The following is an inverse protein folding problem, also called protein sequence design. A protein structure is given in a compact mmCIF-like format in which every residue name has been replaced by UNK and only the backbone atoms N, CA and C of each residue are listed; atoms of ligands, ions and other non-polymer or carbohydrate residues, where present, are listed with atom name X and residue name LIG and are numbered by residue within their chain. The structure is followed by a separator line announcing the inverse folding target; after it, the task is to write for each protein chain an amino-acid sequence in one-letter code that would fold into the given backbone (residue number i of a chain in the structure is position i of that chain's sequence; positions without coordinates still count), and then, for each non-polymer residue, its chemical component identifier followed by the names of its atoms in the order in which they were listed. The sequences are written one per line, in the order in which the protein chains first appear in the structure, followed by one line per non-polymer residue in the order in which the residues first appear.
data_IF_876583308637
#
_entry.id   IF_876583308637
#
_cell.length_a   1.000
_cell.length_b   1.000
_cell.length_c   1.000
_cell.angle_alpha   90.00
_cell.angle_beta   90.00
_cell.angle_gamma   90.00
#
_symmetry.space_group_name_H-M   'P 1'
#
loop_
_entity.id
_entity.type
_entity.pdbx_description
1 polymer ?
#
# COMPACT_ATOMS: atom_id res chain seq x y z
N UNK A 1 -25.37 -59.20 15.68
CA UNK A 1 -26.66 -58.50 15.94
C UNK A 1 -26.63 -57.02 15.51
N UNK A 2 -27.17 -57.00 14.34
CA UNK A 2 -28.20 -56.56 13.65
C UNK A 2 -28.67 -55.03 13.92
N UNK A 3 -28.30 -54.05 12.88
CA UNK A 3 -29.56 -54.02 11.73
C UNK A 3 -30.45 -52.94 12.38
N UNK A 4 -30.13 -51.41 12.30
CA UNK A 4 -31.18 -50.67 10.76
C UNK A 4 -30.54 -49.65 9.93
N UNK A 5 -30.43 -49.39 8.60
CA UNK A 5 -30.88 -49.12 7.50
C UNK A 5 -32.25 -48.71 7.62
N UNK A 6 -32.02 -47.11 7.10
CA UNK A 6 -32.89 -46.08 5.86
C UNK A 6 -32.30 -45.89 4.81
N UNK A 7 -33.35 -45.99 3.55
CA UNK A 7 -33.50 -45.45 2.21
C UNK A 7 -34.43 -44.65 1.67
N UNK A 8 -34.09 -44.38 0.50
CA UNK A 8 -34.91 -43.32 -0.04
C UNK A 8 -34.42 -41.79 -0.80
N UNK A 9 -34.79 -41.42 -2.01
CA UNK A 9 -34.80 -41.62 -3.59
C UNK A 9 -34.16 -40.91 -4.45
N UNK A 10 -34.06 -41.35 -5.76
CA UNK A 10 -33.87 -40.55 -6.58
C UNK A 10 -34.81 -40.24 -7.56
N UNK A 11 -34.86 -38.42 -8.16
CA UNK A 11 -35.75 -38.55 -9.26
C UNK A 11 -35.09 -37.76 -9.86
N UNK A 12 -35.03 -38.11 -11.64
CA UNK A 12 -34.70 -37.49 -12.71
C UNK A 12 -35.40 -36.25 -12.75
N UNK A 13 -34.87 -35.30 -13.75
CA UNK A 13 -35.47 -34.20 -14.44
C UNK A 13 -35.16 -33.68 -15.78
N UNK A 14 -35.66 -34.21 -16.52
CA UNK A 14 -36.04 -33.33 -17.89
C UNK A 14 -35.97 -31.83 -18.27
N UNK A 15 -35.97 -31.11 -19.01
CA UNK A 15 -36.63 -30.06 -19.94
C UNK A 15 -35.96 -29.99 -21.06
N UNK A 16 -36.46 -30.54 -22.40
CA UNK A 16 -37.38 -29.66 -22.99
C UNK A 16 -36.91 -28.41 -23.33
N UNK A 17 -36.93 -28.50 -24.69
CA UNK A 17 -36.63 -27.08 -25.66
C UNK A 17 -37.77 -27.03 -26.23
N UNK A 18 -38.45 -25.42 -26.09
CA UNK A 18 -39.69 -25.19 -27.37
C UNK A 18 -39.08 -24.30 -28.14
N UNK A 19 -38.94 -24.29 -29.62
CA UNK A 19 -39.34 -23.76 -30.72
C UNK A 19 -40.85 -23.30 -30.90
N UNK A 20 -40.86 -22.25 -31.14
CA UNK A 20 -42.57 -21.18 -31.72
C UNK A 20 -41.84 -20.11 -32.68
N UNK A 21 -42.31 -20.31 -33.48
CA UNK A 21 -42.39 -18.67 -35.02
C UNK A 21 -43.18 -17.91 -34.75
N UNK A 22 -43.15 -16.85 -35.82
CA UNK A 22 -44.10 -16.24 -36.41
C UNK A 22 -44.86 -14.48 -35.61
N UNK A 23 -44.59 -13.57 -36.02
CA UNK A 23 -45.00 -13.62 -37.38
C UNK A 23 -44.64 -11.93 -37.72
N UNK A 24 -44.49 -11.08 -38.94
CA UNK A 24 -44.90 -10.01 -39.74
C UNK A 24 -45.07 -8.72 -39.29
N UNK A 25 -44.21 -7.75 -39.37
CA UNK A 25 -44.81 -6.67 -40.73
C UNK A 25 -43.96 -6.06 -41.17
N UNK A 26 -43.29 -6.02 -42.16
CA UNK A 26 -44.11 -5.27 -43.58
C UNK A 26 -43.56 -3.69 -43.73
N UNK A 27 -43.06 -3.49 -44.96
CA UNK A 27 -43.58 -2.36 -45.93
C UNK A 27 -42.42 -1.44 -46.77
N UNK A 28 -41.53 -1.14 -47.62
CA UNK A 28 -42.08 -1.57 -49.15
C UNK A 28 -41.07 -0.65 -49.67
N UNK A 29 -40.61 -0.94 -50.54
CA UNK A 29 -40.70 -0.75 -52.53
C UNK A 29 -39.81 0.45 -53.09
N UNK A 30 -39.34 -0.01 -54.17
CA UNK A 30 -39.03 0.71 -55.53
C UNK A 30 -38.28 2.27 -55.44
N UNK A 31 -37.52 2.38 -55.84
CA UNK A 31 -37.16 2.21 -57.34
C UNK A 31 -37.96 3.29 -58.67
N UNK A 32 -36.81 4.21 -59.27
CA UNK A 32 -36.53 4.91 -60.76
C UNK A 32 -35.53 5.20 -60.78
N UNK A 33 -35.27 4.67 -62.59
CA UNK A 33 -34.44 5.46 -62.96
C UNK A 33 -35.23 7.09 -63.83
N UNK A 34 -33.98 7.19 -64.22
CA UNK A 34 -34.67 8.80 -65.56
C UNK A 34 -34.08 9.55 -66.01
N UNK A 35 -33.59 10.24 -67.74
CA UNK A 35 -32.54 9.97 -67.97
C UNK A 35 -32.60 11.56 -68.18
N UNK A 36 -31.02 12.29 -68.78
CA UNK A 36 -30.76 13.63 -69.76
C UNK A 36 -30.84 14.61 -69.26
N UNK A 37 -30.00 15.77 -69.31
CA UNK A 37 -30.22 16.48 -70.52
C UNK A 37 -28.69 17.71 -70.59
N UNK A 38 -27.86 17.82 -72.07
CA UNK A 38 -26.64 18.32 -71.86
C UNK A 38 -26.96 20.24 -71.42
N UNK A 39 -25.92 20.89 -70.88
CA UNK A 39 -25.44 21.78 -72.12
C UNK A 39 -24.18 22.46 -71.21
N UNK A 40 -23.02 22.44 -72.63
CA UNK A 40 -21.93 22.96 -72.47
C UNK A 40 -22.15 24.55 -72.13
N UNK A 41 -21.49 25.29 -70.95
CA UNK A 41 -20.41 26.71 -70.92
C UNK A 41 -19.08 26.60 -70.57
N UNK A 42 -18.27 27.05 -71.80
CA UNK A 42 -16.86 27.14 -71.86
C UNK A 42 -16.71 28.56 -71.14
N UNK A 43 -15.58 28.22 -70.10
CA UNK A 43 -15.18 29.62 -69.47
C UNK A 43 -13.63 29.02 -68.96
N UNK A 44 -12.78 29.82 -69.75
CA UNK A 44 -11.39 29.50 -69.76
C UNK A 44 -10.56 30.07 -68.19
N UNK A 45 -9.60 28.81 -67.88
CA UNK A 45 -9.11 28.77 -66.71
C UNK A 45 -8.20 29.58 -66.27
N UNK A 46 -8.17 29.83 -64.74
CA UNK A 46 -8.03 31.25 -63.60
C UNK A 46 -6.85 30.93 -63.41
N UNK A 47 -5.28 31.72 -64.08
CA UNK A 47 -4.49 31.98 -63.50
C UNK A 47 -4.08 32.58 -62.29
N UNK A 48 -4.93 33.32 -61.35
CA UNK A 48 -5.18 33.57 -59.92
C UNK A 48 -5.36 32.69 -59.09
N UNK A 49 -6.19 31.40 -59.70
CA UNK A 49 -6.60 30.54 -58.86
C UNK A 49 -5.44 29.93 -58.06
N UNK A 50 -4.86 29.10 -59.21
CA UNK A 50 -3.52 28.69 -58.59
C UNK A 50 -2.32 29.02 -58.14
N UNK A 51 -2.11 30.63 -58.02
CA UNK A 51 -1.61 31.15 -57.38
C UNK A 51 -1.59 31.26 -55.65
N UNK A 52 -2.94 31.49 -55.92
CA UNK A 52 -3.83 31.59 -54.52
C UNK A 52 -3.58 30.39 -53.50
N UNK A 53 -4.26 29.45 -54.60
CA UNK A 53 -4.06 28.08 -53.84
C UNK A 53 -2.21 27.37 -53.25
N UNK A 54 -1.56 27.83 -54.41
CA UNK A 54 0.16 27.77 -54.04
C UNK A 54 0.43 28.42 -52.68
N UNK A 55 -0.42 29.41 -52.91
CA UNK A 55 0.13 29.99 -51.58
C UNK A 55 -0.60 29.53 -50.12
N UNK A 56 -1.74 29.40 -50.24
CA UNK A 56 -2.46 28.80 -49.33
C UNK A 56 -1.80 27.48 -48.45
N UNK A 57 -1.35 26.54 -49.69
CA UNK A 57 -0.87 25.07 -49.65
C UNK A 57 0.95 25.75 -48.33
N UNK A 58 1.14 26.58 -49.56
CA UNK A 58 2.70 27.10 -48.42
C UNK A 58 2.24 27.46 -47.07
N UNK A 59 1.43 28.29 -47.10
CA UNK A 59 0.99 28.90 -45.59
C UNK A 59 0.38 27.76 -44.51
N UNK A 60 -0.20 26.87 -44.94
CA UNK A 60 -0.78 25.44 -44.36
C UNK A 60 0.34 24.57 -43.78
N UNK A 61 1.67 24.18 -44.95
CA UNK A 61 2.42 23.49 -44.47
C UNK A 61 3.19 24.02 -43.49
N UNK A 62 3.38 25.85 -43.35
CA UNK A 62 4.07 26.24 -42.60
C UNK A 62 3.55 26.09 -40.87
N UNK A 63 2.19 26.76 -40.88
CA UNK A 63 1.44 26.24 -39.64
C UNK A 63 1.40 24.62 -39.33
N UNK A 64 1.34 24.03 -40.22
CA UNK A 64 1.74 22.14 -39.80
C UNK A 64 3.19 22.08 -39.19
N UNK A 65 3.92 22.75 -39.76
CA UNK A 65 5.67 22.74 -39.79
C UNK A 65 5.52 23.41 -38.35
N UNK A 66 4.86 24.78 -38.06
CA UNK A 66 5.39 25.12 -36.31
C UNK A 66 4.44 24.76 -35.69
N UNK A 67 3.29 23.98 -35.64
CA UNK A 67 2.53 22.93 -34.79
C UNK A 67 3.71 21.68 -34.87
N UNK A 68 4.27 21.40 -35.57
CA UNK A 68 4.88 19.86 -35.37
C UNK A 68 6.13 20.54 -34.50
N UNK A 69 6.80 21.38 -34.75
CA UNK A 69 8.03 21.78 -34.07
C UNK A 69 8.03 22.09 -32.73
N UNK A 70 6.51 22.70 -32.50
CA UNK A 70 6.40 23.36 -30.97
C UNK A 70 5.96 21.92 -30.11
N UNK A 71 4.86 20.65 -31.21
CA UNK A 71 4.58 19.69 -30.63
C UNK A 71 5.49 19.16 -29.92
N UNK A 72 6.65 19.11 -30.70
CA UNK A 72 8.18 18.25 -30.98
C UNK A 72 9.18 18.76 -29.40
N UNK A 73 8.78 20.12 -29.14
CA UNK A 73 9.78 20.73 -28.25
C UNK A 73 8.82 20.83 -26.93
N UNK A 74 7.83 21.12 -27.02
CA UNK A 74 6.79 20.04 -26.11
C UNK A 74 6.71 19.07 -25.58
N UNK A 75 7.22 18.12 -26.25
CA UNK A 75 7.32 16.87 -25.80
C UNK A 75 8.84 16.39 -25.46
N UNK A 76 10.06 17.18 -25.90
CA UNK A 76 11.21 17.03 -24.87
C UNK A 76 11.51 17.31 -23.47
N UNK A 77 10.78 18.50 -23.63
CA UNK A 77 10.71 18.91 -22.39
C UNK A 77 9.95 18.39 -21.22
N UNK A 78 8.51 17.65 -21.53
CA UNK A 78 8.22 16.78 -21.03
C UNK A 78 8.48 15.36 -20.53
N UNK A 79 9.37 15.10 -21.42
CA UNK A 79 10.10 13.71 -21.35
C UNK A 79 11.35 13.89 -20.06
N UNK A 80 12.04 15.04 -20.66
CA UNK A 80 13.07 15.44 -19.39
C UNK A 80 12.49 15.74 -17.85
N UNK A 81 11.62 16.04 -18.00
CA UNK A 81 10.38 16.56 -16.74
C UNK A 81 10.15 15.01 -15.82
N UNK A 82 9.97 14.37 -16.66
CA UNK A 82 9.50 13.35 -16.02
C UNK A 82 11.03 12.44 -15.57
N UNK A 83 11.34 12.33 -16.64
CA UNK A 83 12.90 11.87 -16.62
C UNK A 83 13.50 12.27 -14.91
N UNK A 84 13.09 13.17 -14.32
CA UNK A 84 13.54 14.17 -13.39
C UNK A 84 13.01 13.65 -12.08
N UNK A 85 11.69 13.40 -12.31
CA UNK A 85 10.81 13.04 -10.93
C UNK A 85 11.38 11.07 -10.83
N UNK A 86 11.92 10.65 -11.72
CA UNK A 86 11.86 9.24 -12.03
C UNK A 86 13.46 8.82 -11.18
N UNK A 87 14.35 10.35 -11.11
CA UNK A 87 15.64 10.28 -10.78
C UNK A 87 15.91 9.75 -8.90
N UNK A 88 16.35 8.51 -8.84
CA UNK A 88 16.43 7.90 -8.15
C UNK A 88 17.64 8.17 -6.87
N UNK A 89 17.71 9.19 -5.88
CA UNK A 89 18.62 10.01 -5.23
C UNK A 89 19.60 8.83 -4.42
N UNK A 90 20.85 8.30 -4.20
CA UNK A 90 21.57 7.38 -3.99
C UNK A 90 21.69 8.33 -1.85
N UNK A 91 21.18 7.76 -1.11
CA UNK A 91 21.43 8.16 0.17
C UNK A 91 22.38 6.90 1.20
N UNK A 92 23.44 7.96 1.23
CA UNK A 92 24.32 6.77 2.50
C UNK A 92 23.40 6.29 3.86
N UNK A 93 23.28 5.11 4.01
CA UNK A 93 23.58 4.47 5.01
C UNK A 93 23.89 5.62 6.18
N UNK A 94 23.00 5.82 7.46
CA UNK A 94 23.83 6.45 8.66
C UNK A 94 24.92 5.67 9.41
N UNK A 95 23.93 4.01 9.37
CA UNK A 95 24.60 2.62 10.15
C UNK A 95 24.06 1.63 9.82
N UNK A 96 24.24 0.35 9.72
CA UNK A 96 24.03 -1.08 9.87
C UNK A 96 24.09 -1.57 10.87
N UNK A 97 22.96 -2.08 11.68
CA UNK A 97 23.03 -2.58 12.81
C UNK A 97 24.10 -3.76 12.98
N UNK A 98 24.85 -4.13 13.96
CA UNK A 98 25.95 -5.19 13.80
C UNK A 98 24.90 -6.08 13.42
N UNK A 99 25.52 -7.37 12.76
CA UNK A 99 25.96 -8.67 12.47
C UNK A 99 25.70 -9.42 13.41
N UNK A 100 26.19 -9.97 14.54
CA UNK A 100 26.69 -10.03 16.01
C UNK A 100 24.96 -10.38 16.89
N UNK A 101 24.10 -9.05 16.07
CA UNK A 101 22.49 -9.28 16.65
C UNK A 101 22.16 -10.34 16.28
N UNK A 102 21.61 -10.31 14.97
CA UNK A 102 20.92 -11.20 13.97
C UNK A 102 21.31 -11.28 12.97
N UNK A 103 20.75 -12.81 12.15
CA UNK A 103 21.53 -13.16 11.02
C UNK A 103 19.89 -13.45 10.20
N UNK A 104 20.22 -13.62 8.67
CA UNK A 104 19.49 -13.71 7.98
C UNK A 104 18.32 -14.87 7.79
N UNK A 105 19.23 -15.94 8.43
CA UNK A 105 18.36 -17.22 9.30
C UNK A 105 17.39 -16.86 10.09
N UNK A 106 17.69 -15.71 10.63
CA UNK A 106 16.58 -15.43 11.90
C UNK A 106 15.82 -14.82 11.17
N UNK A 107 15.62 -13.96 10.33
CA UNK A 107 14.35 -13.62 9.19
C UNK A 107 13.36 -12.55 10.00
N UNK A 108 14.21 -11.06 9.60
CA UNK A 108 14.10 -10.69 10.52
C UNK A 108 12.98 -9.34 9.65
N UNK A 109 11.54 -8.99 10.03
CA UNK A 109 10.41 -8.51 9.56
C UNK A 109 9.82 -7.08 10.00
N UNK A 110 9.40 -6.96 10.95
CA UNK A 110 9.18 -5.80 11.34
C UNK A 110 9.82 -5.21 12.75
N UNK A 111 9.85 -3.91 12.94
CA UNK A 111 9.97 -2.91 13.60
C UNK A 111 9.38 -1.85 14.51
N UNK A 112 9.62 -1.41 15.49
CA UNK A 112 9.11 -0.20 16.26
C UNK A 112 10.58 0.21 16.41
N UNK A 113 10.42 1.64 17.50
CA UNK A 113 11.39 2.25 18.10
C UNK A 113 10.91 2.71 19.52
N UNK A 114 11.30 2.50 20.56
CA UNK A 114 10.74 2.89 22.15
C UNK A 114 11.52 3.14 22.58
N UNK A 115 10.67 4.63 23.08
CA UNK A 115 11.77 5.50 24.19
C UNK A 115 12.66 6.23 23.22
N UNK A 116 13.18 6.26 22.28
CA UNK A 116 14.44 6.96 21.27
C UNK A 116 15.39 5.87 21.94
N UNK A 117 15.51 4.35 22.66
CA UNK A 117 16.48 3.83 22.76
C UNK A 117 16.45 2.32 22.44
N UNK A 118 15.60 2.14 22.36
CA UNK A 118 15.53 0.59 21.54
C UNK A 118 14.65 0.16 20.96
N UNK A 119 15.60 -0.25 19.30
CA UNK A 119 15.10 -0.51 18.24
C UNK A 119 14.68 -2.36 18.31
N UNK A 120 13.42 -2.39 18.49
CA UNK A 120 12.63 -3.62 18.85
C UNK A 120 12.22 -4.33 17.01
N UNK A 121 12.80 -5.51 16.85
CA UNK A 121 12.45 -5.96 16.18
C UNK A 121 11.78 -7.40 16.29
N UNK A 122 10.80 -8.32 14.94
CA UNK A 122 10.40 -9.39 14.89
C UNK A 122 11.53 -10.18 14.31
N UNK A 123 11.76 -11.46 14.47
CA UNK A 123 12.39 -12.33 14.11
C UNK A 123 11.57 -13.72 13.84
N UNK A 124 10.59 -14.24 12.42
CA UNK A 124 9.87 -15.10 12.20
C UNK A 124 10.42 -16.44 12.27
N UNK A 125 12.02 -16.87 12.20
CA UNK A 125 12.34 -17.81 12.27
C UNK A 125 12.80 -18.30 13.50
N UNK A 126 13.26 -16.92 14.30
CA UNK A 126 13.67 -17.65 15.77
C UNK A 126 12.80 -17.52 16.91
N UNK A 127 11.67 -17.22 16.66
CA UNK A 127 10.48 -16.89 17.48
C UNK A 127 10.66 -16.00 18.59
N UNK A 128 11.03 -14.77 18.11
CA UNK A 128 11.65 -13.71 19.24
C UNK A 128 11.83 -12.50 19.00
N UNK A 129 11.93 -11.80 19.19
CA UNK A 129 12.67 -10.10 19.26
C UNK A 129 13.55 -9.93 19.45
N UNK A 130 14.28 -9.09 19.01
CA UNK A 130 15.82 -8.21 19.05
C UNK A 130 15.61 -7.28 18.82
N UNK A 131 16.74 -7.26 20.24
CA UNK A 131 16.80 -5.57 20.49
C UNK A 131 18.54 -5.33 20.13
N UNK A 132 18.32 -3.73 20.05
CA UNK A 132 19.41 -2.84 19.20
C UNK A 132 19.22 -1.23 19.83
N UNK A 133 20.33 -1.03 20.37
CA UNK A 133 20.08 1.03 20.62
C UNK A 133 19.78 1.44 19.28
N UNK A 134 18.79 1.72 19.66
CA UNK A 134 18.25 2.89 18.45
C UNK A 134 18.98 3.73 17.52
N UNK A 135 20.21 4.55 18.35
CA UNK A 135 21.06 5.25 18.06
C UNK A 135 22.36 4.77 16.81
N UNK A 136 22.55 3.67 17.87
CA UNK A 136 23.91 3.14 17.32
C UNK A 136 24.04 1.80 16.47
N UNK A 137 22.40 1.14 16.66
CA UNK A 137 22.70 -0.14 15.75
C UNK A 137 23.22 -0.85 16.83
N UNK A 138 23.75 -1.04 17.81
CA UNK A 138 24.24 -2.00 18.57
C UNK A 138 23.65 -2.67 19.23
N UNK A 139 23.45 -4.10 18.78
CA UNK A 139 22.64 -5.14 19.67
C UNK A 139 22.94 -5.14 20.79
N UNK A 140 21.70 -5.15 21.95
CA UNK A 140 21.85 -5.43 23.14
C UNK A 140 21.36 -6.71 23.84
N UNK A 141 19.99 -7.15 23.12
CA UNK A 141 19.61 -8.58 23.67
C UNK A 141 18.18 -9.26 23.10
N UNK A 142 18.10 -10.10 23.37
CA UNK A 142 17.25 -11.44 22.25
C UNK A 142 16.32 -11.19 23.29
N UNK A 143 14.45 -11.24 23.06
CA UNK A 143 13.82 -11.78 24.04
C UNK A 143 13.05 -12.80 23.16
N UNK A 144 13.39 -14.48 23.56
CA UNK A 144 12.18 -15.35 22.80
C UNK A 144 10.43 -14.81 23.65
N UNK A 145 9.68 -15.13 22.33
CA UNK A 145 8.57 -15.24 22.64
C UNK A 145 8.02 -16.28 22.86
N UNK A 146 8.81 -17.60 23.41
CA UNK A 146 8.63 -18.50 23.64
C UNK A 146 8.37 -19.10 25.19
N UNK A 147 7.66 -17.82 25.74
CA UNK A 147 7.49 -17.84 27.36
C UNK A 147 6.45 -18.51 27.73
N UNK A 148 5.75 -19.48 28.53
CA UNK A 148 5.09 -20.23 28.95
C UNK A 148 3.94 -21.20 28.44
N UNK A 149 2.69 -21.45 28.70
CA UNK A 149 1.82 -22.08 27.89
C UNK A 149 1.49 -21.48 26.19
N UNK A 150 2.38 -21.21 26.15
CA UNK A 150 2.08 -19.75 24.92
C UNK A 150 3.65 -20.03 23.95
N UNK A 151 3.87 -20.45 23.09
CA UNK A 151 4.96 -20.74 22.37
C UNK A 151 4.47 -19.92 21.17
N UNK A 152 5.04 -18.39 20.97
CA UNK A 152 4.66 -17.23 19.93
C UNK A 152 5.51 -18.28 18.66
N UNK A 153 4.95 -18.91 17.71
CA UNK A 153 5.30 -19.26 16.39
C UNK A 153 5.36 -18.14 15.16
N UNK A 154 6.52 -17.55 14.70
CA UNK A 154 6.76 -16.88 14.07
C UNK A 154 5.81 -15.85 13.71
N UNK A 155 6.28 -14.79 14.67
CA UNK A 155 6.24 -13.23 15.12
C UNK A 155 6.42 -12.31 13.91
N UNK A 156 5.55 -11.97 13.37
CA UNK A 156 5.24 -11.21 12.17
C UNK A 156 5.45 -9.41 11.98
N UNK A 157 4.08 -8.67 12.05
CA UNK A 157 4.28 -7.53 12.33
C UNK A 157 4.42 -7.18 13.70
N UNK A 158 4.73 -6.12 14.16
CA UNK A 158 4.62 -5.11 15.17
C UNK A 158 4.27 -3.85 15.55
N UNK A 159 3.51 -3.43 16.36
CA UNK A 159 3.80 -2.31 16.33
C UNK A 159 3.19 -1.76 18.18
N UNK A 160 3.46 -0.35 18.11
CA UNK A 160 3.71 -0.07 19.77
C UNK A 160 2.78 0.93 20.23
N UNK A 161 1.92 0.44 20.69
CA UNK A 161 1.22 1.44 21.74
C UNK A 161 0.68 2.08 22.81
N UNK A 162 0.67 3.34 22.71
CA UNK A 162 -0.27 3.74 24.55
C UNK A 162 -1.34 2.95 24.45
N UNK A 163 -1.72 1.89 25.57
CA UNK A 163 -2.89 1.45 26.23
C UNK A 163 -3.28 2.61 27.64
N UNK A 164 -4.25 2.78 27.68
CA UNK A 164 -4.12 3.57 29.30
C UNK A 164 -3.11 4.73 29.63
N UNK A 165 -2.20 4.62 30.27
CA UNK A 165 -0.73 5.46 30.57
C UNK A 165 0.38 4.16 30.59
N UNK A 166 0.42 3.25 29.56
CA UNK A 166 1.62 2.34 29.46
C UNK A 166 1.43 1.87 28.14
N UNK A 167 2.82 1.72 27.49
CA UNK A 167 2.98 1.19 25.88
C UNK A 167 3.17 -0.44 26.13
N UNK A 168 2.72 -0.94 25.39
CA UNK A 168 2.87 -2.38 25.09
C UNK A 168 3.14 -2.38 23.69
N UNK A 169 3.67 -3.64 23.43
CA UNK A 169 3.40 -4.20 22.12
C UNK A 169 2.50 -4.96 21.20
N UNK A 170 2.19 -4.57 20.11
CA UNK A 170 1.12 -5.99 19.54
C UNK A 170 1.65 -6.60 19.02
N UNK A 171 2.14 -7.86 19.00
CA UNK A 171 2.66 -8.67 17.87
C UNK A 171 2.11 -9.25 16.96
N UNK A 172 2.04 -9.73 15.90
CA UNK A 172 1.25 -10.51 15.01
C UNK A 172 2.07 -12.08 15.21
N UNK A 173 1.35 -13.01 15.36
CA UNK A 173 2.03 -14.38 15.65
C UNK A 173 0.99 -15.22 13.99
N UNK A 174 1.91 -15.45 12.94
CA UNK A 174 1.83 -15.84 11.97
C UNK A 174 1.07 -17.14 11.86
N UNK A 175 1.81 -18.14 12.33
CA UNK A 175 1.82 -19.19 12.48
C UNK A 175 0.59 -20.00 13.97
N UNK A 176 1.15 -18.89 14.75
CA UNK A 176 -0.17 -19.14 15.88
C UNK A 176 -1.29 -18.47 15.76
N UNK A 177 -1.74 -17.69 14.51
CA UNK A 177 -3.09 -17.39 13.89
C UNK A 177 -3.38 -16.40 14.97
N UNK A 178 -3.04 -15.55 16.22
CA UNK A 178 -3.00 -14.66 17.21
C UNK A 178 -3.14 -12.96 16.79
N UNK A 179 -2.93 -12.15 17.67
CA UNK A 179 -2.43 -10.86 17.89
C UNK A 179 -1.93 -11.49 19.57
N UNK A 180 -0.46 -11.50 19.58
CA UNK A 180 -0.21 -10.93 21.68
C UNK A 180 -0.23 -9.69 21.53
N UNK A 181 -0.51 -9.21 22.99
CA UNK A 181 -0.77 -8.01 23.69
C UNK A 181 1.29 -8.53 24.68
N UNK A 182 2.53 -7.65 24.37
CA UNK A 182 3.50 -7.81 25.10
C UNK A 182 3.15 -6.95 26.27
N UNK A 183 3.75 -6.49 27.32
CA UNK A 183 4.16 -6.01 28.36
C UNK A 183 5.72 -5.86 28.44
N UNK A 184 5.70 -4.20 27.27
CA UNK A 184 7.33 -3.91 27.84
C UNK A 184 8.49 -3.72 29.16
N UNK A 185 7.09 -2.74 29.83
CA UNK A 185 7.73 -2.71 31.58
C UNK A 185 7.68 -4.25 32.20
N UNK A 186 7.10 -5.12 31.71
CA UNK A 186 7.13 -6.52 32.71
C UNK A 186 7.77 -7.49 31.81
N UNK A 187 9.10 -7.26 31.44
CA UNK A 187 10.07 -8.06 30.62
C UNK A 187 9.30 -8.77 29.40
N UNK A 188 8.94 -7.68 28.62
CA UNK A 188 8.06 -8.32 27.46
C UNK A 188 7.53 -9.58 28.00
N UNK A 189 6.97 -9.60 28.55
CA UNK A 189 6.05 -10.55 29.21
C UNK A 189 4.56 -10.31 28.34
N UNK A 190 3.95 -11.79 27.46
CA UNK A 190 2.93 -11.88 26.87
C UNK A 190 1.26 -11.71 28.06
N UNK A 191 0.52 -10.24 27.91
CA UNK A 191 -0.21 -10.15 28.79
C UNK A 191 -2.04 -11.09 28.25
N UNK A 192 -1.83 -10.75 26.95
CA UNK A 192 -2.97 -11.04 26.48
C UNK A 192 -3.46 -11.78 24.88
N UNK A 193 -3.90 -12.62 24.42
CA UNK A 193 -4.06 -12.22 22.90
C UNK A 193 -5.30 -12.80 22.40
N UNK A 194 -5.42 -13.05 21.26
CA UNK A 194 -6.73 -12.75 20.44
C UNK A 194 -6.56 -13.24 19.04
N UNK A 195 -7.66 -13.42 18.77
CA UNK A 195 -7.61 -13.87 16.95
C UNK A 195 -7.40 -15.37 16.94
N UNK A 196 -7.24 -15.91 17.36
CA UNK A 196 -7.42 -17.52 17.39
C UNK A 196 -8.17 -18.42 16.30
N UNK A 197 -9.50 -17.67 17.00
CA UNK A 197 -10.97 -18.38 15.78
C UNK A 197 -10.68 -17.76 14.57
N UNK A 198 -10.08 -16.83 14.38
CA UNK A 198 -10.73 -16.13 13.19
C UNK A 198 -8.92 -15.74 11.83
N UNK A 199 -8.15 -15.69 12.75
CA UNK A 199 -7.09 -15.13 11.27
C UNK A 199 -6.69 -16.64 11.25
N UNK A 200 -6.09 -16.10 10.08
CA UNK A 200 -5.39 -17.87 9.21
C UNK A 200 -3.96 -17.18 9.42
N UNK A 201 -3.85 -16.21 9.09
CA UNK A 201 -2.07 -15.91 8.83
C UNK A 201 -1.41 -14.66 8.84
N UNK A 202 -1.99 -13.91 10.04
CA UNK A 202 -1.81 -12.58 10.51
C UNK A 202 -0.49 -11.92 9.96
N UNK A 203 -0.01 -10.91 9.55
CA UNK A 203 0.77 -9.91 9.19
C UNK A 203 0.87 -8.85 9.60
N UNK A 204 0.81 -7.41 9.22
CA UNK A 204 0.59 -6.66 9.51
C UNK A 204 -0.62 -6.07 10.80
N UNK A 205 -0.18 -4.97 11.70
CA UNK A 205 -1.18 -5.00 12.64
C UNK A 205 -1.12 -3.16 12.72
N UNK A 206 -1.90 -2.20 12.85
CA UNK A 206 -2.30 -0.95 13.95
C UNK A 206 -3.90 -0.82 14.22
N UNK A 207 -3.52 -0.14 14.79
CA UNK A 207 -4.75 0.44 16.24
C UNK A 207 -4.90 1.58 16.24
N UNK A 208 -6.03 2.10 16.85
CA UNK A 208 -6.34 3.38 17.41
C UNK A 208 -7.68 3.45 18.45
N UNK A 209 -7.12 4.33 19.44
CA UNK A 209 -8.00 4.28 20.41
C UNK A 209 -9.53 4.80 19.87
N UNK A 210 -10.29 3.97 20.24
CA UNK A 210 -12.41 4.43 19.60
C UNK A 210 -13.19 5.36 20.91
N UNK A 211 -13.04 4.63 22.39
CA UNK A 211 -14.19 5.29 23.07
C UNK A 211 -12.98 5.37 24.55
N UNK A 212 -13.37 6.10 25.47
CA UNK A 212 -12.96 5.79 26.97
C UNK A 212 -14.00 6.62 27.76
N UNK A 213 -14.14 5.66 29.05
CA UNK A 213 -15.40 6.01 30.09
C UNK A 213 -14.08 6.02 30.97
N UNK A 214 -15.01 5.86 32.29
CA UNK A 214 -14.39 6.28 33.45
C UNK A 214 -13.93 5.12 33.88
N UNK A 215 -14.15 4.04 33.37
CA UNK A 215 -14.14 2.03 33.60
C UNK A 215 -12.82 1.79 33.01
N UNK A 216 -12.95 2.08 31.58
CA UNK A 216 -12.28 1.23 30.56
C UNK A 216 -11.46 2.05 29.27
N UNK A 217 -11.15 1.77 28.49
CA UNK A 217 -10.70 2.52 27.15
C UNK A 217 -11.22 1.08 26.19
N UNK A 218 -11.46 1.50 24.80
CA UNK A 218 -11.64 0.75 23.32
C UNK A 218 -10.60 0.91 22.81
N UNK A 219 -10.12 0.08 21.64
CA UNK A 219 -9.20 0.71 20.82
C UNK A 219 -9.89 -0.42 19.66
N UNK A 220 -9.91 0.15 18.51
CA UNK A 220 -9.66 -0.82 17.11
C UNK A 220 -8.58 -1.50 16.89
N UNK A 221 -8.54 -2.63 16.39
CA UNK A 221 -7.17 -3.13 15.79
C UNK A 221 -7.82 -3.86 14.77
N UNK A 222 -6.91 -3.59 13.52
CA UNK A 222 -7.12 -3.84 12.21
C UNK A 222 -5.89 -5.24 11.72
N UNK A 223 -6.02 -5.61 11.28
CA UNK A 223 -5.10 -6.78 11.31
C UNK A 223 -4.99 -7.05 9.51
N UNK A 224 -4.05 -7.56 8.94
CA UNK A 224 -3.67 -7.88 7.75
C UNK A 224 -3.61 -9.38 7.49
N UNK A 225 -4.82 -10.24 6.83
CA UNK A 225 -4.75 -11.77 7.16
C UNK A 225 -4.74 -12.04 5.70
N UNK A 226 -3.36 -12.62 5.22
CA UNK A 226 -2.35 -12.94 3.55
C UNK A 226 -2.80 -14.66 3.58
N UNK A 227 -3.84 -15.31 4.23
CA UNK A 227 -3.82 -16.72 3.62
C UNK A 227 -3.92 -16.95 2.13
N UNK A 228 -3.15 -17.63 2.15
CA UNK A 228 -2.76 -18.24 0.49
C UNK A 228 -3.87 -19.93 0.31
N UNK A 229 -3.42 -20.53 -0.81
CA UNK A 229 -4.48 -21.54 -1.13
C UNK A 229 -3.29 -22.12 -1.85
N UNK A 230 -3.15 -23.92 -1.69
CA UNK A 230 -2.30 -25.03 -2.05
C UNK A 230 -2.24 -24.82 -3.61
N UNK A 231 -0.91 -24.90 -3.97
CA UNK A 231 -0.89 -24.90 -5.44
C UNK A 231 -0.23 -26.91 -5.31
N UNK A 232 -0.42 -26.93 -6.88
CA UNK A 232 -0.07 -28.43 -7.35
C UNK A 232 0.86 -29.18 -6.21
N UNK A 233 1.81 -28.67 -6.17
CA UNK A 233 2.73 -28.97 -5.34
C UNK A 233 2.48 -28.84 -3.29
N UNK A 234 1.45 -28.77 -3.40
CA UNK A 234 0.55 -28.19 -1.83
C UNK A 234 1.38 -27.45 -0.96
N UNK A 235 1.91 -25.98 -1.87
CA UNK A 235 2.49 -24.69 -0.95
C UNK A 235 1.54 -24.06 -1.23
N UNK A 236 1.64 -23.03 -0.16
CA UNK A 236 0.72 -22.11 0.22
C UNK A 236 1.44 -21.10 -0.29
N UNK A 237 0.62 -20.59 -2.17
CA UNK A 237 1.37 -19.73 -3.00
C UNK A 237 0.15 -19.28 -4.32
N UNK A 238 -1.05 -19.87 -3.98
CA UNK A 238 -2.25 -19.29 -4.72
C UNK A 238 -2.93 -18.09 -4.41
N UNK A 239 -2.87 -17.35 -4.83
CA UNK A 239 -4.51 -16.31 -4.37
C UNK A 239 -5.86 -17.06 -4.07
N UNK A 240 -6.16 -16.76 -3.01
CA UNK A 240 -7.75 -17.32 -3.10
C UNK A 240 -8.90 -16.28 -4.18
N UNK A 241 -9.29 -17.07 -4.97
CA UNK A 241 -10.37 -16.12 -5.90
C UNK A 241 -10.90 -15.40 -5.18
N UNK A 242 -11.35 -14.00 -6.10
CA UNK A 242 -11.87 -12.87 -5.63
C UNK A 242 -13.11 -12.95 -4.83
N UNK A 243 -14.13 -13.59 -4.89
CA UNK A 243 -15.15 -13.72 -3.90
C UNK A 243 -14.64 -14.09 -2.32
N UNK A 244 -13.32 -14.20 -2.13
CA UNK A 244 -12.97 -14.95 -0.91
C UNK A 244 -11.96 -13.83 -0.44
N UNK A 245 -11.69 -12.83 -1.08
CA UNK A 245 -10.58 -11.45 -0.85
C UNK A 245 -11.35 -10.01 0.18
N UNK A 246 -12.65 -10.57 0.39
CA UNK A 246 -13.04 -9.80 1.56
C UNK A 246 -12.67 -9.79 2.96
N UNK A 247 -11.86 -10.99 3.01
CA UNK A 247 -11.51 -11.49 4.02
C UNK A 247 -9.68 -11.19 4.31
N UNK A 248 -9.34 -10.07 3.96
CA UNK A 248 -7.86 -9.55 3.99
C UNK A 248 -7.90 -8.74 5.03
N UNK A 249 -8.08 -8.05 5.44
CA UNK A 249 -8.44 -7.31 6.79
C UNK A 249 -9.11 -7.55 8.22
N UNK A 250 -9.01 -7.95 9.09
CA UNK A 250 -9.80 -8.26 10.20
C UNK A 250 -9.50 -7.33 10.87
N UNK A 251 -11.24 -6.45 11.67
CA UNK A 251 -11.13 -5.69 12.57
C UNK A 251 -11.65 -6.56 13.81
N UNK A 252 -10.80 -6.29 14.95
CA UNK A 252 -10.79 -7.08 16.13
C UNK A 252 -11.24 -5.11 17.10
N UNK A 253 -12.04 -5.56 18.32
CA UNK A 253 -12.37 -4.32 19.85
C UNK A 253 -11.26 -4.98 20.91
N UNK A 254 -10.41 -4.09 21.08
CA UNK A 254 -9.96 -4.14 22.16
C UNK A 254 -10.19 -3.06 23.73
N UNK A 255 -10.36 -3.94 24.35
CA UNK A 255 -11.33 -3.14 25.31
C UNK A 255 -10.08 -3.32 27.06
N UNK A 256 -10.01 -2.53 27.47
CA UNK A 256 -8.80 -2.52 28.70
C UNK A 256 -8.86 -1.96 29.86
N UNK A 257 -9.31 -2.50 30.95
CA UNK A 257 -9.70 -2.02 31.90
C UNK A 257 -8.63 -1.54 32.81
N UNK A 258 -9.50 0.13 33.56
CA UNK A 258 -8.39 0.74 33.90
C UNK A 258 -8.10 0.31 35.16
N UNK A 259 -8.78 -0.26 36.31
CA UNK A 259 -8.81 -0.43 37.57
C UNK A 259 -7.35 -1.66 37.13
N UNK A 260 -7.78 -2.87 36.79
CA UNK A 260 -6.37 -3.96 37.13
C UNK A 260 -5.55 -4.25 35.92
N UNK A 261 -5.68 -3.28 34.59
CA UNK A 261 -4.87 -3.83 33.41
C UNK A 261 -4.98 -4.75 32.72
N UNK A 262 -6.40 -5.32 32.86
CA UNK A 262 -6.83 -6.46 31.70
C UNK A 262 -7.26 -6.23 30.72
N UNK A 263 -7.45 -7.65 29.51
CA UNK A 263 -7.79 -6.90 28.35
C UNK A 263 -8.93 -8.27 28.18
N UNK A 264 -9.72 -7.71 26.81
CA UNK A 264 -10.90 -8.35 26.56
C UNK A 264 -10.87 -7.81 25.16
N UNK A 265 -11.26 -8.60 23.93
CA UNK A 265 -11.36 -8.96 22.63
C UNK A 265 -12.54 -9.21 21.99
N UNK A 266 -12.97 -8.49 20.89
CA UNK A 266 -13.93 -8.78 20.41
C UNK A 266 -13.93 -8.93 18.51
N UNK A 267 -14.40 -10.11 18.07
CA UNK A 267 -14.16 -9.85 16.58
C UNK A 267 -15.47 -8.79 16.14
N UNK A 268 -14.94 -7.72 15.45
CA UNK A 268 -16.18 -6.81 14.61
C UNK A 268 -16.28 -7.32 13.27
N UNK A 269 -15.64 -7.34 12.35
CA UNK A 269 -16.15 -7.76 11.16
C UNK A 269 -14.43 -8.03 10.54
N UNK A 270 -14.54 -8.39 8.87
CA UNK A 270 -13.84 -8.36 7.77
C UNK A 270 -14.01 -7.22 7.10
N UNK A 271 -13.26 -6.46 6.61
CA UNK A 271 -12.78 -5.63 5.74
C UNK A 271 -12.09 -5.72 4.17
N UNK A 272 -12.83 -5.56 3.30
CA UNK A 272 -12.49 -5.44 1.96
C UNK A 272 -13.56 -5.26 0.82
N UNK A 273 -13.05 -5.28 -0.51
CA UNK A 273 -13.99 -4.96 -1.56
C UNK A 273 -13.82 -7.00 -2.26
N UNK A 274 -14.75 -7.36 -3.12
CA UNK A 274 -14.85 -8.58 -3.30
C UNK A 274 -15.58 -8.37 -5.12
N UNK A 275 -15.71 -6.97 -5.32
CA UNK A 275 -16.27 -6.50 -6.75
C UNK A 275 -14.72 -6.36 -7.34
N UNK A 276 -14.82 -7.53 -8.63
CA UNK A 276 -13.69 -7.41 -9.86
C UNK A 276 -13.67 -5.78 -10.77
N UNK A 277 -13.40 -5.16 -10.29
CA UNK A 277 -13.55 -3.77 -11.47
C UNK A 277 -12.51 -3.38 -11.32
N UNK A 278 -11.66 -2.56 -11.80
CA UNK A 278 -10.51 -1.40 -12.58
C UNK A 278 -9.95 -0.66 -11.12
N UNK A 279 -11.11 0.07 -10.47
CA UNK A 279 -11.24 0.72 -9.79
C UNK A 279 -12.10 0.07 -8.68
N UNK A 280 -11.92 -1.50 -8.09
CA UNK A 280 -12.07 -2.03 -7.11
C UNK A 280 -11.28 -1.94 -5.85
N UNK A 281 -11.73 -2.07 -4.72
CA UNK A 281 -10.82 -2.10 -3.04
C UNK A 281 -10.26 -3.50 -3.34
N UNK A 282 -10.30 -4.24 -4.18
CA UNK A 282 -10.22 -6.23 -3.50
C UNK A 282 -8.43 -5.69 -3.31
N UNK A 283 -8.30 -6.55 -2.78
CA UNK A 283 -7.09 -6.89 -1.83
C UNK A 283 -6.40 -8.10 -2.01
N UNK A 284 -5.58 -8.51 -2.74
CA UNK A 284 -4.67 -9.59 -3.62
C UNK A 284 -4.07 -10.15 -2.25
N UNK A 285 -2.64 -9.67 -2.53
CA UNK A 285 -1.52 -10.44 -1.18
C UNK A 285 -1.75 -8.92 -0.07
N UNK A 286 -2.17 -8.90 0.80
CA UNK A 286 -1.95 -7.82 2.11
C UNK A 286 -0.61 -8.29 3.31
N UNK A 287 0.32 -7.53 3.14
CA UNK A 287 1.27 -7.35 4.37
C UNK A 287 0.96 -5.97 5.39
N UNK A 288 1.35 -4.66 4.75
CA UNK A 288 1.49 -3.65 6.17
C UNK A 288 -0.26 -2.40 6.04
N UNK A 289 -0.61 -2.46 6.88
CA UNK A 289 -1.60 -1.95 7.36
C UNK A 289 -1.51 -0.22 7.99
N UNK A 290 -1.62 0.63 7.64
CA UNK A 290 -1.59 1.84 8.63
C UNK A 290 -2.52 2.87 8.93
N UNK A 291 -2.90 2.87 9.89
CA UNK A 291 -4.04 4.02 10.14
C UNK A 291 -3.63 5.77 9.91
N UNK A 292 -4.03 6.44 9.16
CA UNK A 292 -3.84 8.18 9.18
C UNK A 292 -5.27 8.85 9.87
N UNK A 293 -4.87 8.99 11.18
CA UNK A 293 -6.02 9.26 11.86
C UNK A 293 -6.50 10.51 11.12
N UNK A 294 -6.26 11.87 11.12
CA UNK A 294 -5.88 12.77 10.24
C UNK A 294 -6.78 13.20 9.11
N UNK A 295 -6.50 11.74 8.17
CA UNK A 295 -7.24 11.94 7.00
C UNK A 295 -8.23 10.82 6.56
N UNK A 296 -9.01 10.41 7.93
CA UNK A 296 -9.81 9.41 7.55
C UNK A 296 -9.41 8.28 6.71
N UNK A 297 -7.78 7.89 6.24
CA UNK A 297 -7.53 6.94 5.47
C UNK A 297 -7.16 5.60 6.45
N UNK A 298 -7.12 4.48 5.78
CA UNK A 298 -6.41 2.68 6.31
C UNK A 298 -6.25 2.76 5.31
N UNK A 299 -5.00 2.73 5.29
CA UNK A 299 -3.89 2.56 4.01
C UNK A 299 -3.06 1.03 4.16
N UNK A 300 -3.58 0.30 3.17
CA UNK A 300 -3.32 -1.16 2.35
C UNK A 300 -1.87 -1.45 1.94
N UNK A 301 -1.08 -1.92 1.76
CA UNK A 301 -0.30 -2.49 0.98
C UNK A 301 -0.56 -3.73 -0.09
N UNK A 302 -0.80 -3.56 -1.29
CA UNK A 302 -1.08 -4.52 -2.14
C UNK A 302 0.11 -5.22 -2.63
N UNK A 303 0.52 -6.16 -2.68
CA UNK A 303 2.04 -6.75 -3.25
C UNK A 303 1.50 -7.49 -4.92
N UNK A 304 0.17 -7.83 -5.03
CA UNK A 304 0.37 -8.38 -6.51
C UNK A 304 0.00 -7.48 -7.20
N UNK A 305 -0.70 -6.61 -6.70
CA UNK A 305 -1.00 -5.36 -7.51
C UNK A 305 -0.27 -4.51 -7.77
N UNK A 306 0.95 -4.27 -7.00
CA UNK A 306 1.70 -3.23 -6.84
C UNK A 306 1.36 -1.99 -6.44
N UNK A 307 0.56 -1.62 -5.14
CA UNK A 307 0.18 -0.23 -5.28
C UNK A 307 -0.47 -0.44 -3.58
N UNK A 308 -0.86 1.02 -3.24
CA UNK A 308 -0.85 0.98 -1.96
C UNK A 308 -2.48 1.40 -2.29
N UNK A 309 -3.90 0.42 -1.41
CA UNK A 309 -4.94 0.73 -1.14
C UNK A 309 -5.79 1.56 -0.16
N UNK A 310 -6.28 2.66 -0.47
CA UNK A 310 -6.79 3.47 0.71
C UNK A 310 -8.22 3.02 0.71
N UNK A 311 -8.60 3.02 1.97
CA UNK A 311 -10.01 2.74 2.56
C UNK A 311 -10.26 3.99 3.47
N UNK A 312 -11.29 4.40 3.58
CA UNK A 312 -11.63 4.98 4.84
C UNK A 312 -11.72 4.17 6.70
N UNK A 313 -11.09 4.48 7.21
CA UNK A 313 -11.09 3.88 8.62
C UNK A 313 -12.35 3.85 8.92
N UNK A 314 -13.14 5.30 9.15
CA UNK A 314 -14.11 5.50 9.75
C UNK A 314 -15.70 4.47 9.32
N UNK A 315 -15.68 4.42 8.04
CA UNK A 315 -16.68 3.64 7.24
C UNK A 315 -16.16 2.58 6.75
N UNK A 316 -14.99 2.23 7.06
CA UNK A 316 -14.10 0.86 6.09
C UNK A 316 -14.76 0.56 5.00
N UNK A 317 -14.59 1.86 3.42
CA UNK A 317 -15.24 1.52 2.60
C UNK A 317 -13.84 1.88 1.65
N UNK A 318 -13.70 1.50 0.56
CA UNK A 318 -12.76 1.79 -0.41
C UNK A 318 -12.86 3.41 -0.65
N UNK A 319 -11.64 4.08 -0.20
CA UNK A 319 -12.11 5.61 -0.70
C UNK A 319 -12.13 6.07 -2.43
N UNK A 320 -11.88 5.22 -3.47
CA UNK A 320 -11.54 5.56 -4.57
C UNK A 320 -9.70 5.55 -4.93
N UNK A 321 -9.10 5.52 -3.91
CA UNK A 321 -8.06 6.08 -4.50
C UNK A 321 -7.15 4.76 -3.76
N UNK A 322 -6.33 5.04 -4.55
CA UNK A 322 -4.39 4.28 -4.53
C UNK A 322 -3.66 5.17 -4.75
N UNK A 323 -2.85 4.41 -4.48
CA UNK A 323 -1.16 5.43 -4.05
C UNK A 323 -0.22 4.27 -5.16
N UNK A 324 0.53 4.81 -5.89
CA UNK A 324 1.58 3.66 -7.58
C UNK A 324 -0.02 3.32 -8.16
N UNK A 325 0.49 3.58 -9.33
CA UNK A 325 -0.22 2.98 -10.63
C UNK A 325 -0.04 1.06 -10.50
N UNK A 326 -1.62 0.67 -10.75
CA UNK A 326 -1.43 -1.03 -10.92
C UNK A 326 -0.57 -1.51 -11.89
N UNK A 327 0.31 -2.45 -11.65
CA UNK A 327 1.02 -2.95 -13.11
C UNK A 327 0.26 -2.89 -14.23
N UNK A 328 0.93 -2.42 -14.96
CA UNK A 328 0.55 -2.75 -16.54
C UNK A 328 -0.45 -1.20 -16.75
N UNK A 329 -0.75 -0.23 -15.82
CA UNK A 329 -1.48 0.87 -16.02
C UNK A 329 -0.21 1.97 -16.76
N UNK A 330 -0.61 2.49 -17.57
CA UNK A 330 0.48 3.75 -18.53
C UNK A 330 -0.76 5.17 -17.71
N UNK A 331 0.52 6.00 -17.70
CA UNK A 331 0.40 7.58 -16.91
C UNK A 331 -0.54 8.00 -18.00
N UNK A 332 -1.45 8.47 -17.01
CA UNK A 332 -2.79 9.46 -18.17
C UNK A 332 -2.73 11.02 -18.21
N UNK A 333 -1.82 11.63 -16.82
CA UNK A 333 -2.12 13.04 -16.38
C UNK A 333 -0.89 13.39 -17.16
N UNK A 334 -1.03 15.16 -17.66
CA UNK A 334 -0.44 16.01 -17.84
C UNK A 334 0.40 16.81 -16.57
N UNK A 335 -0.23 16.23 -15.21
CA UNK A 335 0.04 17.29 -13.76
C UNK A 335 1.62 17.17 -13.59
N UNK A 336 2.49 17.52 -14.13
CA UNK A 336 3.99 17.38 -14.10
C UNK A 336 3.99 18.20 -12.18
N UNK A 337 3.04 19.00 -11.64
CA UNK A 337 3.05 19.53 -10.59
C UNK A 337 2.74 18.79 -9.58
N UNK A 338 1.68 18.02 -9.69
CA UNK A 338 1.58 16.59 -8.86
C UNK A 338 1.48 15.29 -9.40
N UNK A 339 2.50 14.58 -9.66
CA UNK A 339 2.69 13.37 -10.06
C UNK A 339 2.09 12.44 -9.31
N UNK A 340 0.40 11.68 -9.90
CA UNK A 340 0.39 10.69 -8.93
C UNK A 340 0.52 9.32 -9.44
N UNK A 341 1.01 9.45 -10.89
CA UNK A 341 1.34 7.88 -12.02
C UNK A 341 3.12 7.47 -11.53
N UNK A 342 3.33 7.69 -10.44
CA UNK A 342 4.50 6.45 -10.20
C UNK A 342 4.04 5.66 -9.77
N UNK A 343 5.11 4.30 -9.82
CA UNK A 343 4.76 2.52 -9.57
C UNK A 343 5.82 2.49 -9.00
N UNK A 344 5.44 1.69 -8.50
CA UNK A 344 5.97 0.00 -7.72
C UNK A 344 6.91 -0.67 -8.73
N UNK A 345 8.00 -1.29 -8.46
CA UNK A 345 9.14 -2.25 -9.42
C UNK A 345 9.10 -3.32 -8.84
N UNK A 346 8.96 -3.14 -7.70
CA UNK A 346 8.57 -4.63 -7.01
C UNK A 346 7.68 -4.53 -5.73
N UNK A 347 7.47 -5.18 -4.76
CA UNK A 347 6.45 -5.08 -3.84
C UNK A 347 6.72 -4.03 -2.45
N UNK A 348 5.47 -3.57 -2.57
CA UNK A 348 4.90 -2.54 -1.80
C UNK A 348 4.69 -3.81 0.15
N UNK A 349 5.92 -3.12 0.87
CA UNK A 349 5.73 -3.68 1.70
C UNK A 349 5.68 -2.49 3.06
N UNK A 350 6.59 -2.51 4.07
CA UNK A 350 6.37 -1.23 5.10
C UNK A 350 6.38 -0.15 4.55
N UNK A 351 5.61 0.61 5.36
CA UNK A 351 5.50 2.25 5.14
C UNK A 351 5.13 3.11 6.04
N UNK A 352 5.73 3.94 6.63
CA UNK A 352 5.71 4.86 7.50
C UNK A 352 5.29 5.98 7.24
N UNK A 353 4.48 6.79 8.11
CA UNK A 353 4.23 8.41 8.32
C UNK A 353 5.31 9.48 9.04
N UNK A 354 5.44 10.23 8.29
CA UNK A 354 6.70 11.03 8.52
C UNK A 354 5.92 12.61 9.06
N UNK A 355 5.79 13.05 10.15
CA UNK A 355 4.85 13.77 10.27
C UNK A 355 5.67 15.42 10.00
N UNK A 356 6.68 15.69 10.30
CA UNK A 356 7.58 16.95 10.23
C UNK A 356 7.39 17.09 11.91
N UNK A 357 6.94 16.93 12.61
CA UNK A 357 6.36 17.62 14.22
C UNK A 357 6.41 16.42 15.01
N UNK A 358 7.39 16.52 16.09
CA UNK A 358 8.38 15.77 16.88
C UNK A 358 7.45 16.04 18.90
N UNK A 359 6.57 16.31 18.68
CA UNK A 359 5.23 16.99 19.39
C UNK A 359 4.70 16.30 19.56
N UNK A 360 4.07 16.04 18.10
CA UNK A 360 2.53 15.43 18.45
C UNK A 360 2.59 13.25 17.89
N UNK A 361 1.52 12.73 17.99
CA UNK A 361 1.66 11.91 17.16
C UNK A 361 1.86 11.86 15.95
N UNK A 362 1.93 11.28 14.75
CA UNK A 362 2.72 11.36 13.44
C UNK A 362 1.01 11.24 13.01
N UNK A 363 0.32 10.63 12.89
CA UNK A 363 -1.48 9.70 12.45
C UNK A 363 -2.00 11.09 12.99
N UNK A 364 -1.87 11.70 13.81
CA UNK A 364 -3.09 12.71 14.13
C UNK A 364 -2.73 14.30 13.79
N UNK A 365 -1.46 14.79 12.98
CA UNK A 365 -1.23 16.02 12.49
C UNK A 365 -1.55 15.48 10.88
N UNK A 366 -2.27 16.40 10.77
CA UNK A 366 -2.47 17.11 9.22
C UNK A 366 -0.85 17.18 8.16
N UNK A 367 -0.01 16.88 8.58
CA UNK A 367 1.27 17.57 7.81
C UNK A 367 1.92 16.09 7.79
N UNK A 368 2.74 16.34 6.86
CA UNK A 368 3.95 15.52 6.51
C UNK A 368 4.08 14.66 4.63
N UNK A 369 4.66 13.82 4.92
CA UNK A 369 4.66 12.57 3.90
C UNK A 369 4.40 11.02 4.62
N UNK A 370 4.36 10.29 3.67
CA UNK A 370 4.30 8.80 3.55
C UNK A 370 5.61 8.48 2.99
N UNK A 371 6.49 7.82 3.34
CA UNK A 371 7.58 6.98 2.72
C UNK A 371 7.48 5.46 2.51
N UNK A 372 7.31 4.89 1.33
CA UNK A 372 7.07 3.71 0.62
C UNK A 372 8.11 3.07 0.36
N UNK A 373 7.93 1.68 1.26
CA UNK A 373 9.13 0.65 0.40
C UNK A 373 8.86 0.34 -0.82
N UNK A 374 9.78 0.29 -1.76
CA UNK A 374 9.14 -0.52 -3.05
C UNK A 374 10.74 -1.87 -2.96
N UNK A 375 9.87 -2.77 -3.06
CA UNK A 375 11.13 -3.73 -2.25
C UNK A 375 11.92 -5.23 -3.43
N UNK A 376 13.22 -4.84 -3.73
CA UNK A 376 13.79 -5.08 -4.90
C UNK A 376 14.89 -5.85 -4.20
N UNK A 377 15.35 -6.48 -5.30
CA UNK A 377 16.27 -7.60 -5.41
C UNK A 377 17.33 -6.93 -4.62
N UNK A 378 18.51 -6.05 -5.59
CA UNK A 378 19.31 -5.51 -5.52
C UNK A 378 19.76 -4.21 -4.17
N UNK A 379 18.35 -3.54 -4.29
CA UNK A 379 18.26 -2.41 -3.50
C UNK A 379 17.19 -1.76 -3.68
N UNK A 380 16.51 -1.88 -2.38
CA UNK A 380 15.29 -1.36 -1.75
C UNK A 380 15.36 0.02 -2.28
N UNK A 381 14.08 0.43 -3.17
CA UNK A 381 13.70 2.10 -3.40
C UNK A 381 12.71 2.61 -2.28
N UNK A 382 12.93 3.74 -1.94
CA UNK A 382 12.10 3.95 -1.04
C UNK A 382 11.25 5.35 -1.65
N UNK A 383 10.13 5.34 -1.77
CA UNK A 383 9.16 6.54 -2.36
C UNK A 383 8.78 7.36 -1.74
N UNK A 384 8.77 8.77 -1.11
CA UNK A 384 8.01 9.79 -1.10
C UNK A 384 6.80 10.23 -1.52
N UNK A 385 5.50 10.43 -0.63
CA UNK A 385 4.81 10.44 -1.38
C UNK A 385 3.97 12.16 -0.42
N UNK A 386 3.34 12.65 -1.08
CA UNK A 386 2.69 14.00 0.03
C UNK A 386 1.17 13.46 0.92
N UNK A 387 1.75 13.70 2.03
CA UNK A 387 0.01 13.25 2.92
C UNK A 387 -1.06 13.86 2.40
N UNK A 388 -0.90 15.35 2.15
CA UNK A 388 -2.36 16.04 2.33
C UNK A 388 -3.08 15.82 0.84
N UNK A 389 -2.35 15.72 -0.71
CA UNK A 389 -2.79 15.41 -1.50
C UNK A 389 -2.54 14.18 -2.56
N UNK A 390 -1.74 13.40 -1.57
CA UNK A 390 -1.01 12.40 -2.69
C UNK A 390 -0.18 12.29 -3.69
N UNK A 391 0.29 13.46 -4.14
CA UNK A 391 1.50 13.84 -5.05
C UNK A 391 2.50 13.45 -4.33
N UNK A 392 3.19 12.11 -5.46
CA UNK A 392 4.06 11.62 -5.49
C UNK A 392 5.66 12.84 -5.42
N UNK A 393 7.14 12.81 -4.83
CA UNK A 393 8.19 13.80 -4.28
C UNK A 393 9.12 13.27 -5.35
N UNK A 394 9.81 11.79 -4.65
CA UNK A 394 10.71 11.33 -5.32
C UNK A 394 10.87 10.67 -4.52
N UNK A 395 12.01 9.84 -5.10
CA UNK A 395 12.80 8.15 -4.21
C UNK A 395 13.94 8.42 -3.89
N UNK A 396 14.47 7.37 -3.20
CA UNK A 396 16.03 7.44 -2.82
C UNK A 396 15.75 6.09 -2.47
N UNK A 397 17.62 5.19 -3.18
CA UNK A 397 17.88 4.17 -2.37
C UNK A 397 19.07 4.17 -1.52
N UNK A 398 19.57 3.64 -0.64
CA UNK A 398 21.06 3.43 0.01
C UNK A 398 21.84 2.90 -0.91
N UNK A 399 23.25 2.66 0.15
CA UNK A 399 24.01 2.06 -0.76
C UNK A 399 24.15 0.35 -1.23
N UNK A 400 23.28 -0.09 0.20
CA UNK A 400 23.42 -1.92 0.26
C UNK A 400 22.12 -2.20 0.42
N UNK A 401 21.43 -1.13 1.23
CA UNK A 401 20.04 -1.28 1.60
C UNK A 401 19.05 -2.08 0.64
N UNK A 402 18.45 -3.68 1.05
CA UNK A 402 17.40 -4.53 0.18
C UNK A 402 16.51 -5.46 0.65
N UNK A 403 15.47 -5.90 0.21
CA UNK A 403 15.21 -7.03 0.54
C UNK A 403 14.38 -6.73 1.61
N UNK A 404 13.83 -4.98 1.92
CA UNK A 404 12.89 -4.62 2.85
C UNK A 404 11.62 -4.85 3.47
N UNK A 405 11.48 -5.68 3.96
CA UNK A 405 9.94 -5.78 4.47
C UNK A 405 9.30 -4.63 5.43
N UNK A 406 9.73 -4.67 6.82
CA UNK A 406 9.39 -3.29 7.97
C UNK A 406 10.47 -2.13 7.85
N UNK A 407 9.64 -0.62 7.82
CA UNK A 407 10.42 0.14 8.35
C UNK A 407 9.70 0.92 9.44
N UNK A 408 10.92 1.78 10.04
CA UNK A 408 10.01 2.13 11.02
C UNK A 408 10.69 3.75 11.20
N UNK A 409 10.13 4.78 11.56
CA UNK A 409 11.00 6.10 11.89
C UNK A 409 11.05 7.13 13.43
N UNK A 410 11.95 7.26 13.78
CA UNK A 410 12.48 8.06 14.96
C UNK A 410 12.55 9.70 14.84
N UNK A 411 11.59 10.52 14.85
CA UNK A 411 11.66 12.21 14.21
C UNK A 411 12.32 12.70 15.01
N UNK A 412 12.31 12.22 16.46
CA UNK A 412 13.37 13.00 17.57
C UNK A 412 15.16 12.78 17.75
N UNK A 413 15.30 11.28 16.61
CA UNK A 413 16.57 11.09 16.60
C UNK A 413 16.62 11.58 14.92
N UNK A 414 15.80 11.54 14.39
CA UNK A 414 16.00 12.37 12.53
C UNK A 414 16.46 11.12 12.02
N UNK A 415 15.80 9.51 12.78
CA UNK A 415 16.50 8.32 11.77
C UNK A 415 14.95 7.64 11.32
N UNK A 416 15.41 7.33 10.23
CA UNK A 416 14.45 6.47 9.12
C UNK A 416 15.15 5.11 9.23
N UNK A 417 14.52 4.06 9.65
CA UNK A 417 15.02 2.75 10.00
C UNK A 417 14.20 1.72 8.89
N UNK A 418 15.01 1.01 8.12
CA UNK A 418 14.86 -0.25 7.19
C UNK A 418 15.15 -1.46 7.62
N UNK A 419 14.59 -2.65 7.79
CA UNK A 419 14.90 -3.75 7.55
C UNK A 419 15.84 -4.33 6.30
N UNK A 420 16.97 -5.06 6.08
CA UNK A 420 17.80 -5.10 5.37
C UNK A 420 18.15 -6.64 5.12
N UNK A 421 17.54 -7.69 4.20
CA UNK A 421 18.16 -8.81 3.81
C UNK A 421 17.74 -9.50 4.55
N UNK A 422 16.60 -9.77 5.48
CA UNK A 422 15.30 -10.39 6.96
C UNK A 422 16.78 -10.42 7.64
N UNK A 423 17.66 -9.43 7.85
CA UNK A 423 18.98 -9.81 8.99
C UNK A 423 18.95 -8.37 9.38
N UNK A 424 19.53 -7.39 9.27
CA UNK A 424 19.97 -6.33 9.93
C UNK A 424 19.62 -5.37 9.77
N UNK A 425 19.83 -3.88 10.27
CA UNK A 425 18.78 -2.75 9.88
C UNK A 425 19.45 -1.97 9.48
N UNK A 426 19.17 -0.90 8.10
CA UNK A 426 20.10 0.06 7.83
C UNK A 426 19.09 0.97 8.09
N UNK A 427 20.09 2.18 7.91
CA UNK A 427 19.23 3.48 8.94
C UNK A 427 19.94 4.55 7.48
N UNK A 428 19.06 5.57 7.81
CA UNK A 428 19.14 6.92 7.07
C UNK A 428 18.90 8.31 7.91
N UNK A 429 19.48 9.15 7.57
CA UNK A 429 18.76 10.90 8.41
C UNK A 429 18.22 11.55 7.46
N UNK A 430 16.64 11.42 8.32
CA UNK A 430 15.57 11.97 7.68
C UNK A 430 16.00 13.37 6.76
N UNK A 431 16.85 14.51 7.77
CA UNK A 431 17.86 15.46 7.30
C UNK A 431 18.38 15.02 5.71
N UNK A 432 18.67 14.44 5.81
CA UNK A 432 19.23 14.31 3.99
C UNK A 432 18.11 13.76 3.37
N UNK A 433 17.66 12.81 3.57
CA UNK A 433 16.17 12.49 2.94
C UNK A 433 15.58 13.55 2.77
N UNK A 434 15.19 14.91 3.33
CA UNK A 434 14.69 16.10 2.86
C UNK A 434 15.43 17.05 2.05
N UNK A 435 17.31 17.44 2.48
CA UNK A 435 17.49 18.01 1.77
C UNK A 435 17.13 17.08 0.49
N UNK A 436 17.62 16.07 0.01
CA UNK A 436 18.08 15.45 -1.39
C UNK A 436 17.03 15.27 -2.21
N UNK A 437 15.63 14.78 -1.85
CA UNK A 437 14.84 14.61 -2.24
C UNK A 437 13.31 15.88 -2.20
N UNK A 438 13.18 15.53 -1.13
CA UNK A 438 12.16 16.57 -0.79
C UNK A 438 12.15 18.32 -1.18
N UNK A 439 13.02 18.86 -1.13
CA UNK A 439 13.82 20.42 -1.21
C UNK A 439 14.70 20.26 -2.76
N UNK A 440 14.60 19.29 -3.27
CA UNK A 440 14.69 19.17 -4.82
C UNK A 440 13.47 19.12 -5.37
N UNK A 441 12.26 18.71 -5.10
CA UNK A 441 10.95 18.21 -5.99
C UNK A 441 9.92 19.27 -4.99
N UNK A 442 10.16 19.96 -4.76
CA UNK A 442 9.32 20.76 -3.84
C UNK A 442 9.63 22.21 -3.95
N UNK A 443 9.05 22.95 -4.29
CA UNK A 443 9.35 24.69 -3.57
C UNK A 443 9.03 24.80 -2.24
N UNK A 444 10.04 25.50 -1.66
CA UNK A 444 10.21 25.98 -0.48
C UNK A 444 9.16 26.69 -0.05
N UNK A 445 7.63 27.61 -0.33
CA UNK A 445 6.48 27.53 0.15
C UNK A 445 5.27 26.43 0.38
N UNK A 446 5.80 25.36 -0.44
CA UNK A 446 4.91 24.26 -0.96
C UNK A 446 5.76 22.72 0.48
N UNK A 447 6.79 23.32 0.35
CA UNK A 447 7.46 22.93 2.01
C UNK A 447 6.92 23.43 3.25
N UNK A 448 6.70 24.35 3.31
CA UNK A 448 6.33 25.18 4.65
C UNK A 448 5.19 24.96 4.94
N UNK A 449 4.12 24.24 3.95
CA UNK A 449 3.03 24.07 4.38
C UNK A 449 2.52 22.45 4.08
N UNK A 450 3.55 21.74 3.95
CA UNK A 450 3.51 20.66 4.08
C UNK A 450 4.40 20.24 6.03
N UNK A 451 5.41 20.46 5.69
CA UNK A 451 6.75 20.38 6.91
C UNK A 451 6.87 22.06 7.38
N UNK A 452 6.05 22.13 8.17
CA UNK A 452 6.11 23.62 8.72
C UNK A 452 6.92 23.56 9.79
N UNK A 453 8.50 24.61 9.62
CA UNK A 453 9.08 24.61 10.88
C UNK A 453 8.47 24.98 12.32
N UNK A 454 9.24 23.88 13.07
CA UNK A 454 8.56 24.25 14.82
C UNK A 454 8.66 25.24 15.30
#
# INVERSE_FOLDING_TARGET
MSTEKEESTRENTTTVVPSTNDDNQKKNITSSSGSSSTNASTSLPEESDFISKALSLLIMLGVVGVALYLRSVNQSEKVSRLDTFQKVEIIPELFITSEDGSRRKDNIDSLVVYKHEWLITTAKASNALFIFEAKTGKYLFTKSLKTGDYEANRPNGITLFTILDKEYLFVTERDGRRVCIVDIGDDFKIVYSFGEEVLKRPYALDLMKTNSNQDEETYHVFVTDNYMLKDSKGKLKVVPPSDKLDKRIQLFEIIANKKDYTFQSKYVKKIGSILEEATSGVLNIVETVVIDEAYDRLLIADEHILNIKIYNFSSHEFSGNTIGLAAGQTTSTNNVKCPKDFSFAGEPEGFVIYSCQTTNKARSVETGFYIFTDQLDDRTKFHIVRRDNLCYVGSFMGNVVSKTDGVTIDETLGIFYAVHNDSVIGTFKIKDILNRVVKKNLSASELAQICPPL
#
